data_IF_994419356835
#
_entry.id   IF_994419356835
#
_cell.length_a   1.000
_cell.length_b   1.000
_cell.length_c   1.000
_cell.angle_alpha   90.00
_cell.angle_beta   90.00
_cell.angle_gamma   90.00
#
_symmetry.space_group_name_H-M   'P 1'
#
loop_
_entity.id
_entity.type
_entity.pdbx_description
1 polymer ?
#
# COMPACT_ATOMS: atom_id res chain seq x y z
N UNK A 1 -13.39 17.20 -3.71
CA UNK A 1 -12.13 17.65 -3.57
C UNK A 1 -11.80 17.96 -1.82
N UNK A 2 -11.26 17.47 -1.28
CA UNK A 2 -10.32 17.67 -0.29
C UNK A 2 -9.20 18.95 -0.13
N UNK A 3 -9.52 20.05 -0.33
CA UNK A 3 -8.63 21.43 -0.15
C UNK A 3 -7.60 20.92 0.41
N UNK A 4 -6.32 21.66 0.40
CA UNK A 4 -5.11 21.56 1.62
C UNK A 4 -5.33 22.65 2.58
N UNK A 5 -4.99 21.87 3.77
CA UNK A 5 -5.47 22.38 4.81
C UNK A 5 -4.72 23.63 4.87
N UNK A 6 -5.55 24.63 5.28
CA UNK A 6 -4.48 26.19 5.61
C UNK A 6 -3.66 25.50 6.87
N UNK A 7 -2.55 26.55 6.54
CA UNK A 7 -1.71 26.43 7.71
C UNK A 7 -1.83 27.02 9.14
N UNK A 8 -2.46 26.08 10.41
CA UNK A 8 -2.07 26.60 11.13
C UNK A 8 -0.75 26.63 12.23
N UNK A 9 0.09 27.37 12.75
CA UNK A 9 1.05 27.56 13.22
C UNK A 9 0.84 26.40 14.27
N UNK A 10 1.14 25.37 14.97
CA UNK A 10 1.22 24.74 16.25
C UNK A 10 2.62 24.14 16.14
N UNK A 11 2.71 24.18 17.23
CA UNK A 11 4.46 23.86 17.95
C UNK A 11 4.09 22.20 17.72
N UNK A 12 5.03 21.55 16.60
CA UNK A 12 5.28 20.29 16.31
C UNK A 12 6.67 19.84 17.15
N UNK A 13 7.10 19.22 17.53
CA UNK A 13 8.47 18.51 17.79
C UNK A 13 8.64 17.74 16.53
N UNK A 14 9.54 17.96 15.73
CA UNK A 14 10.27 17.95 14.83
C UNK A 14 10.33 16.04 14.71
N UNK A 15 9.18 15.47 14.81
CA UNK A 15 8.87 14.21 13.83
C UNK A 15 9.23 14.10 12.53
N UNK A 16 10.58 13.09 12.74
CA UNK A 16 11.03 13.02 11.28
C UNK A 16 9.87 12.34 10.51
N UNK A 17 9.16 12.66 9.45
CA UNK A 17 8.17 12.37 8.38
C UNK A 17 8.89 11.05 7.44
N UNK A 18 7.92 10.43 7.44
CA UNK A 18 8.54 8.56 6.64
C UNK A 18 9.13 8.93 5.19
N UNK A 19 10.28 8.34 5.29
CA UNK A 19 10.41 8.40 3.61
C UNK A 19 9.52 8.16 2.38
N UNK A 20 8.57 7.31 2.97
CA UNK A 20 7.80 6.91 2.05
C UNK A 20 6.33 7.20 2.43
N UNK A 21 6.19 8.36 1.49
CA UNK A 21 5.01 9.90 1.03
C UNK A 21 5.03 10.37 0.21
N UNK A 22 4.09 11.02 0.14
CA UNK A 22 3.72 11.80 -1.22
C UNK A 22 4.72 13.21 -0.81
N UNK A 23 5.38 13.91 -2.21
CA UNK A 23 5.69 15.04 -1.61
C UNK A 23 4.79 16.27 -2.68
N UNK A 24 4.60 17.36 -2.66
CA UNK A 24 4.48 18.19 -2.94
C UNK A 24 4.98 18.36 -4.67
N UNK A 25 3.50 17.87 -5.40
CA UNK A 25 4.03 18.26 -7.31
C UNK A 25 2.86 18.59 -7.82
N UNK A 26 3.07 19.96 -8.56
CA UNK A 26 2.32 20.39 -9.31
C UNK A 26 2.15 19.80 -10.63
N UNK A 27 3.00 18.90 -10.87
CA UNK A 27 2.79 17.52 -12.47
C UNK A 27 1.47 16.70 -12.10
N UNK A 28 0.03 17.40 -12.80
CA UNK A 28 -1.10 16.18 -12.69
C UNK A 28 -0.43 14.92 -13.34
N UNK A 29 -1.21 13.71 -13.08
CA UNK A 29 -1.18 12.09 -13.55
C UNK A 29 -2.37 12.18 -13.50
N UNK A 30 -3.08 11.14 -14.92
CA UNK A 30 -4.16 10.95 -14.90
C UNK A 30 -3.76 9.12 -15.25
N UNK A 31 -4.61 8.37 -14.41
CA UNK A 31 -4.54 7.03 -14.23
C UNK A 31 -5.43 6.38 -14.45
N UNK A 32 -6.05 4.92 -14.87
CA UNK A 32 -6.90 3.97 -14.86
C UNK A 32 -6.41 2.75 -13.55
N UNK A 33 -6.86 3.46 -12.96
CA UNK A 33 -6.90 1.55 -11.97
C UNK A 33 -7.53 0.79 -12.55
N UNK A 34 -7.13 -0.20 -12.44
CA UNK A 34 -7.78 -1.83 -13.21
C UNK A 34 -7.82 -2.78 -12.53
N UNK A 35 -8.94 -2.80 -11.32
CA UNK A 35 -9.03 -4.25 -10.91
C UNK A 35 -9.02 -5.79 -11.63
N UNK A 36 -7.65 -6.27 -12.20
CA UNK A 36 -7.86 -7.47 -12.63
C UNK A 36 -8.16 -8.73 -11.67
N UNK A 37 -8.42 -8.37 -10.67
CA UNK A 37 -8.47 -9.51 -9.41
C UNK A 37 -10.06 -9.69 -9.33
N UNK A 38 -10.10 -10.96 -8.57
CA UNK A 38 -11.94 -11.66 -7.65
C UNK A 38 -12.10 -10.49 -6.43
N UNK A 39 -10.65 -10.20 -6.15
CA UNK A 39 -11.30 -9.39 -4.55
C UNK A 39 -11.66 -7.61 -4.80
N UNK A 40 -12.41 -7.28 -3.92
CA UNK A 40 -12.94 -5.99 -3.62
C UNK A 40 -11.64 -5.03 -3.29
N UNK A 41 -10.84 -4.02 -4.44
CA UNK A 41 -9.94 -3.11 -3.83
C UNK A 41 -10.12 -2.42 -3.23
N UNK A 42 -9.18 -1.90 -1.94
CA UNK A 42 -9.18 -0.50 -1.45
C UNK A 42 -7.86 -0.18 -2.24
N UNK A 43 -8.52 1.60 -2.34
CA UNK A 43 -7.25 2.05 -3.30
C UNK A 43 -6.76 3.12 -2.18
N UNK A 44 -5.61 3.22 -1.67
CA UNK A 44 -4.99 4.05 -0.77
C UNK A 44 -3.74 4.62 -1.49
N UNK A 45 -3.98 6.27 -0.81
CA UNK A 45 -2.89 7.43 -1.16
C UNK A 45 -1.89 7.35 0.07
N UNK A 46 -0.90 7.48 -0.25
CA UNK A 46 0.08 7.36 1.26
C UNK A 46 0.04 9.09 1.19
N UNK A 47 0.09 10.04 2.08
CA UNK A 47 -0.36 11.41 2.14
C UNK A 47 1.14 11.99 2.18
N UNK A 48 1.17 13.31 2.65
CA UNK A 48 2.47 14.19 2.96
C UNK A 48 3.07 14.08 4.18
N UNK A 49 1.97 12.97 4.87
CA UNK A 49 2.50 12.69 6.58
C UNK A 49 3.39 10.95 6.27
N UNK A 50 2.55 10.43 5.43
CA UNK A 50 3.24 8.86 5.09
C UNK A 50 1.89 8.06 5.56
N UNK A 51 1.15 8.73 5.94
CA UNK A 51 -0.25 7.61 5.91
C UNK A 51 -1.16 7.40 5.21
N UNK A 52 -2.37 6.42 5.41
CA UNK A 52 -2.57 5.70 4.28
C UNK A 52 -3.79 6.60 4.39
N UNK A 53 -4.45 7.42 3.38
CA UNK A 53 -5.67 7.85 3.15
C UNK A 53 -6.88 7.08 1.46
N UNK A 54 -7.79 6.65 2.18
CA UNK A 54 -8.84 5.63 1.67
C UNK A 54 -9.38 6.72 0.17
N UNK A 55 -9.56 6.13 -1.02
CA UNK A 55 -10.44 6.68 -2.11
C UNK A 55 -10.88 5.81 -3.06
N UNK A 56 -11.88 5.46 -1.70
CA UNK A 56 -13.29 4.10 -1.73
C UNK A 56 -12.09 2.92 -2.27
N UNK A 57 -13.42 1.96 -2.28
CA UNK A 57 -13.00 0.48 -2.97
C UNK A 57 -13.09 0.51 -4.58
N UNK A 58 -12.61 -0.75 -5.66
CA UNK A 58 -12.79 -0.86 -6.89
C UNK A 58 -13.21 -2.14 -6.70
N UNK A 59 -14.16 -2.17 -7.37
CA UNK A 59 -15.00 -4.11 -7.17
C UNK A 59 -14.07 -4.94 -8.37
N UNK A 60 -14.33 -5.99 -8.04
CA UNK A 60 -13.79 -7.17 -8.83
C UNK A 60 -13.93 -7.02 -10.45
N UNK A 61 -12.68 -7.49 -11.42
CA UNK A 61 -13.13 -6.85 -12.54
C UNK A 61 -13.70 -5.75 -13.08
N UNK A 62 -13.66 -4.63 -12.25
CA UNK A 62 -13.79 -2.66 -12.39
C UNK A 62 -12.58 -1.98 -12.53
N UNK A 63 -12.72 -1.02 -13.46
CA UNK A 63 -11.76 -0.03 -13.71
C UNK A 63 -12.31 1.44 -13.15
N UNK A 64 -11.51 2.15 -12.76
CA UNK A 64 -11.54 3.84 -12.08
C UNK A 64 -10.85 4.70 -12.24
N UNK A 65 -10.65 5.41 -13.26
CA UNK A 65 -9.78 7.01 -13.55
C UNK A 65 -9.67 7.49 -12.40
N UNK A 66 -8.92 8.08 -12.29
CA UNK A 66 -8.17 8.74 -11.06
C UNK A 66 -6.79 9.70 -11.37
N UNK A 67 -7.41 11.00 -10.76
CA UNK A 67 -6.09 12.27 -11.28
C UNK A 67 -5.61 12.56 -9.57
N UNK A 68 -3.89 12.01 -9.91
CA UNK A 68 -3.12 12.53 -9.34
C UNK A 68 -1.70 13.12 -9.68
N UNK A 69 -0.92 13.58 -8.95
CA UNK A 69 0.23 13.71 -9.15
C UNK A 69 1.49 13.18 -9.55
N UNK A 70 2.12 13.63 -10.28
CA UNK A 70 3.61 12.67 -10.01
C UNK A 70 4.14 12.67 -8.96
N UNK A 71 4.85 11.29 -8.66
CA UNK A 71 5.50 11.18 -7.40
C UNK A 71 4.54 10.84 -6.20
N UNK A 72 3.11 10.41 -6.39
CA UNK A 72 2.35 10.56 -4.90
C UNK A 72 2.30 8.60 -5.46
N UNK A 73 2.76 7.98 -3.69
CA UNK A 73 2.49 6.59 -4.09
C UNK A 73 0.84 6.42 -3.76
N UNK A 74 0.96 5.19 -4.63
CA UNK A 74 -0.48 4.79 -4.18
C UNK A 74 -0.22 3.01 -4.16
N UNK A 75 -0.97 2.32 -3.11
CA UNK A 75 -0.99 1.10 -2.54
C UNK A 75 -2.12 0.36 -3.12
N UNK A 76 -2.41 -0.65 -2.80
CA UNK A 76 -3.48 -1.30 -2.80
C UNK A 76 -3.90 -3.00 -2.03
N UNK A 77 -5.11 -2.70 -1.16
CA UNK A 77 -5.50 -3.87 -0.24
C UNK A 77 -6.52 -5.00 -0.76
N UNK A 78 -6.78 -5.77 -0.66
CA UNK A 78 -8.35 -6.21 -0.06
C UNK A 78 -8.96 -5.74 0.75
N UNK A 79 -9.94 -5.12 0.49
CA UNK A 79 -11.14 -4.68 1.30
C UNK A 79 -11.39 -5.05 2.19
N UNK A 80 -11.44 -6.23 2.20
CA UNK A 80 -12.11 -7.00 3.87
C UNK A 80 -10.48 -7.47 4.78
N UNK A 81 -9.60 -7.98 3.93
CA UNK A 81 -8.91 -8.80 4.82
C UNK A 81 -7.19 -7.51 5.25
N UNK A 82 -7.59 -6.90 4.32
CA UNK A 82 -6.20 -5.99 4.65
C UNK A 82 -4.83 -6.52 3.65
N UNK A 83 -5.14 -7.81 2.99
CA UNK A 83 -4.07 -7.95 2.39
C UNK A 83 -3.81 -7.40 1.10
N UNK A 84 -2.30 -7.71 1.15
CA UNK A 84 -1.31 -6.94 0.04
C UNK A 84 -1.72 -7.22 -1.48
N UNK A 85 -2.37 -6.49 -2.29
CA UNK A 85 -2.68 -6.75 -3.83
C UNK A 85 -1.47 -5.95 -4.55
N UNK A 86 -1.32 -6.23 -5.83
CA UNK A 86 0.03 -6.07 -6.34
C UNK A 86 -0.61 -5.37 -7.74
N UNK A 87 0.18 -3.98 -7.58
CA UNK A 87 0.12 -2.92 -8.84
C UNK A 87 1.01 -3.37 -10.22
N UNK A 88 0.66 -3.40 -11.51
CA UNK A 88 1.54 -3.68 -12.03
C UNK A 88 2.96 -4.80 -11.59
N UNK A 89 2.80 -5.80 -11.04
CA UNK A 89 3.17 -7.06 -10.29
C UNK A 89 4.73 -6.18 -9.24
N UNK A 90 3.79 -4.65 -8.25
CA UNK A 90 5.08 -4.34 -7.22
C UNK A 90 3.63 -3.99 -6.62
N UNK A 91 4.40 -3.67 -5.32
CA UNK A 91 4.13 -3.27 -3.83
C UNK A 91 3.20 -1.53 -4.21
N UNK A 92 3.56 -1.22 -4.70
CA UNK A 92 3.51 0.11 -4.90
C UNK A 92 3.72 1.03 -6.45
N UNK A 93 2.79 1.86 -6.59
CA UNK A 93 2.56 2.45 -7.80
C UNK A 93 2.91 4.19 -7.34
N UNK A 94 3.61 4.92 -8.52
CA UNK A 94 4.19 5.95 -8.13
C UNK A 94 4.17 6.26 -9.54
N UNK A 95 2.56 7.03 -10.04
CA UNK A 95 2.74 7.95 -11.46
C UNK A 95 3.75 8.63 -11.60
N UNK A 96 3.79 8.58 -13.06
CA UNK A 96 4.72 9.23 -14.02
C UNK A 96 4.15 10.33 -14.89
N UNK A 97 5.12 11.39 -14.97
CA UNK A 97 4.45 12.44 -16.42
C UNK A 97 4.64 11.50 -17.56
N UNK A 98 3.72 11.25 -18.26
CA UNK A 98 3.54 11.19 -19.49
C UNK A 98 2.87 11.71 -20.40
N UNK A 99 3.34 11.95 -21.28
CA UNK A 99 3.14 12.77 -22.38
C UNK A 99 1.74 13.36 -22.98
N UNK A 100 1.58 14.13 -23.82
CA UNK A 100 -0.09 14.26 -24.58
C UNK A 100 -1.08 13.71 -23.98
N UNK A 101 -0.92 13.99 -22.49
CA UNK A 101 -2.25 13.93 -21.56
C UNK A 101 -2.74 12.13 -21.47
N UNK A 102 -1.58 11.45 -21.77
CA UNK A 102 -2.24 10.02 -22.05
C UNK A 102 -2.23 9.25 -20.77
N UNK A 103 -3.13 8.42 -20.73
CA UNK A 103 -4.30 7.98 -19.21
C UNK A 103 -2.67 6.56 -18.66
N UNK A 104 -2.46 6.45 -17.86
CA UNK A 104 -1.61 5.56 -17.65
C UNK A 104 -2.52 4.09 -16.99
N UNK A 105 -2.63 3.03 -17.67
CA UNK A 105 -3.27 1.81 -17.21
C UNK A 105 -2.62 1.25 -16.27
N UNK A 106 -3.18 0.87 -15.24
CA UNK A 106 -2.61 0.37 -13.51
C UNK A 106 -3.08 -0.38 -13.63
N UNK A 107 -2.70 -2.18 -13.69
CA UNK A 107 -3.25 -3.13 -13.53
C UNK A 107 -3.28 -3.69 -12.08
N UNK A 108 -4.29 -3.65 -11.22
CA UNK A 108 -3.98 -4.61 -9.81
C UNK A 108 -4.68 -5.81 -9.87
N UNK A 109 -3.63 -7.16 -9.13
CA UNK A 109 -4.05 -8.02 -9.27
C UNK A 109 -3.61 -9.01 -8.20
N UNK A 110 -3.81 -10.31 -7.88
CA UNK A 110 -3.74 -10.59 -6.59
C UNK A 110 -2.51 -11.31 -6.62
N UNK A 111 -1.36 -11.26 -5.58
CA UNK A 111 0.05 -11.87 -5.80
C UNK A 111 -0.47 -13.35 -5.26
N UNK A 112 0.78 -14.05 -6.09
CA UNK A 112 0.55 -14.93 -6.46
C UNK A 112 1.44 -15.32 -4.52
N UNK A 113 0.60 -15.53 -3.18
CA UNK A 113 0.84 -16.13 -2.18
C UNK A 113 1.59 -17.21 -2.02
N UNK A 114 2.56 -17.50 -1.06
CA UNK A 114 3.06 -18.62 -0.26
C UNK A 114 2.06 -19.28 -0.15
N UNK A 115 1.87 -20.62 0.29
CA UNK A 115 1.27 -21.96 0.28
C UNK A 115 0.54 -21.45 1.93
N UNK A 116 1.49 -21.15 2.31
CA UNK A 116 1.43 -20.84 4.06
C UNK A 116 0.65 -19.50 4.13
N UNK A 117 0.67 -18.57 3.61
CA UNK A 117 0.08 -17.35 3.63
C UNK A 117 -1.46 -17.33 3.35
N UNK A 118 -1.61 -18.22 1.97
CA UNK A 118 -3.18 -18.71 1.32
C UNK A 118 -3.68 -19.84 2.59
N UNK A 119 -2.48 -20.57 3.09
CA UNK A 119 -3.88 -21.13 4.18
C UNK A 119 -4.00 -20.04 5.70
N UNK A 120 -2.58 -19.52 5.84
CA UNK A 120 -3.82 -18.33 6.53
C UNK A 120 -4.72 -17.45 6.38
N UNK A 121 -4.95 -17.02 5.65
CA UNK A 121 -5.94 -16.19 4.73
C UNK A 121 -7.03 -17.21 4.54
N UNK A 122 -7.14 -18.76 4.39
CA UNK A 122 -8.25 -19.43 4.63
C UNK A 122 -8.78 -19.73 6.12
N UNK A 123 -7.83 -19.89 6.74
CA UNK A 123 -7.81 -20.32 8.20
C UNK A 123 -8.46 -19.12 8.88
N UNK A 124 -8.01 -17.42 9.14
CA UNK A 124 -8.49 -16.55 9.45
C UNK A 124 -10.11 -16.30 9.12
N UNK A 125 -10.59 -16.72 7.51
CA UNK A 125 -11.74 -16.84 7.24
C UNK A 125 -13.12 -17.67 7.65
N UNK A 126 -12.51 -18.99 7.99
CA UNK A 126 -13.40 -19.62 8.98
C UNK A 126 -13.43 -19.62 10.24
N UNK A 127 -12.00 -19.36 10.92
CA UNK A 127 -11.81 -19.70 12.44
C UNK A 127 -12.01 -18.28 13.20
N UNK A 128 -12.60 -17.73 14.28
CA UNK A 128 -12.75 -16.72 14.73
C UNK A 128 -11.28 -16.33 15.24
N UNK A 129 -10.81 -15.11 15.63
CA UNK A 129 -10.00 -14.54 16.52
C UNK A 129 -9.13 -15.45 17.78
N UNK A 130 -10.45 -15.09 18.22
CA UNK A 130 -10.11 -15.86 19.69
C UNK A 130 -9.95 -17.26 20.12
N UNK A 131 -10.33 -18.02 18.67
CA UNK A 131 -10.20 -19.66 18.88
C UNK A 131 -8.93 -20.14 17.89
N UNK A 132 -7.68 -18.87 17.53
CA UNK A 132 -6.77 -19.51 16.89
C UNK A 132 -5.85 -20.51 18.26
N UNK A 133 -5.74 -19.70 19.37
CA UNK A 133 -5.04 -20.53 20.26
C UNK A 133 -5.55 -22.28 20.72
N UNK A 134 -6.71 -22.64 20.05
CA UNK A 134 -7.53 -23.56 20.48
C UNK A 134 -7.05 -24.85 19.35
N UNK A 135 -6.91 -24.46 18.80
CA UNK A 135 -6.24 -25.27 17.34
C UNK A 135 -5.11 -26.13 17.11
N UNK A 136 -5.59 -27.32 17.12
CA UNK A 136 -4.59 -28.43 17.21
C UNK A 136 -3.67 -28.38 16.17
N UNK A 137 -3.08 -27.09 16.26
CA UNK A 137 -1.52 -26.85 15.39
C UNK A 137 -0.17 -26.52 15.98
N UNK A 138 0.61 -26.07 15.51
CA UNK A 138 1.73 -25.82 16.30
C UNK A 138 1.81 -24.50 16.50
N UNK A 139 2.00 -23.83 17.76
CA UNK A 139 1.97 -22.89 18.63
C UNK A 139 2.51 -21.08 17.93
N UNK A 140 3.53 -21.38 17.05
CA UNK A 140 4.27 -20.49 16.18
C UNK A 140 3.16 -20.20 14.52
N UNK A 141 2.11 -21.37 14.20
CA UNK A 141 0.96 -20.87 13.03
C UNK A 141 0.13 -20.69 14.16
N UNK A 142 -0.55 -20.72 15.06
CA UNK A 142 -1.15 -19.80 16.34
C UNK A 142 -1.19 -18.46 16.00
N UNK A 143 0.36 -18.05 16.70
CA UNK A 143 0.94 -16.84 16.67
C UNK A 143 0.99 -16.37 14.82
N UNK A 144 1.40 -16.55 14.10
CA UNK A 144 0.86 -16.29 12.43
C UNK A 144 -0.48 -15.76 12.35
N UNK A 145 -1.42 -16.63 12.64
CA UNK A 145 -2.66 -16.33 12.72
C UNK A 145 -3.06 -14.98 13.35
N UNK A 146 -2.93 -15.12 14.17
CA UNK A 146 -3.18 -13.70 15.13
C UNK A 146 -2.13 -12.58 14.50
N UNK A 147 -1.55 -12.64 13.58
CA UNK A 147 -0.90 -11.43 12.78
C UNK A 147 -1.41 -10.79 11.95
N UNK A 148 -2.60 -10.68 11.82
CA UNK A 148 -3.08 -9.63 10.61
C UNK A 148 -2.78 -8.95 9.44
N UNK A 149 -2.51 -8.97 8.36
CA UNK A 149 -1.96 -8.50 6.62
C UNK A 149 -2.40 -6.81 8.01
N UNK A 150 -1.63 -6.02 7.59
CA UNK A 150 -1.96 -4.48 7.66
C UNK A 150 -0.87 -3.64 6.77
N UNK A 151 -1.55 -2.89 6.26
CA UNK A 151 -0.90 -2.05 5.26
C UNK A 151 -0.01 -1.17 6.01
N UNK A 152 0.06 -0.73 7.56
CA UNK A 152 0.88 0.09 8.60
C UNK A 152 1.90 -0.69 8.58
N UNK A 153 1.87 -2.01 8.92
CA UNK A 153 3.19 -2.82 8.92
C UNK A 153 3.75 -3.13 7.50
N UNK A 154 3.15 -3.16 6.53
CA UNK A 154 4.15 -3.17 4.89
C UNK A 154 4.70 -1.51 4.89
N UNK A 155 3.89 -0.43 5.11
CA UNK A 155 4.86 0.60 5.33
C UNK A 155 6.22 1.07 6.05
N UNK A 156 5.77 0.47 7.14
CA UNK A 156 7.40 0.65 7.78
C UNK A 156 8.22 0.01 7.16
N UNK A 157 8.02 -1.73 6.90
CA UNK A 157 8.59 -2.62 5.77
C UNK A 157 9.61 -2.35 4.92
N UNK A 158 8.67 -1.24 3.82
CA UNK A 158 9.09 -0.34 2.83
C UNK A 158 9.75 0.77 3.56
N UNK A 159 9.63 1.50 3.96
CA UNK A 159 10.59 2.49 4.40
C UNK A 159 11.81 1.95 5.03
N UNK A 160 11.96 1.02 5.49
CA UNK A 160 13.38 0.38 6.08
C UNK A 160 14.14 0.13 4.80
N UNK A 161 13.43 -0.68 4.12
CA UNK A 161 14.39 -1.24 2.79
C UNK A 161 14.30 -0.04 1.99
N UNK A 162 14.01 1.14 1.90
CA UNK A 162 14.32 2.37 1.29
C UNK A 162 15.62 2.88 2.19
N UNK A 163 15.67 3.40 3.01
CA UNK A 163 16.73 3.81 4.29
C UNK A 163 18.08 3.22 4.18
N UNK A 164 17.64 1.62 4.26
CA UNK A 164 19.14 0.90 3.26
C UNK A 164 19.80 0.77 2.41
N UNK A 165 18.42 1.22 1.27
CA UNK A 165 19.46 1.13 0.19
C UNK A 165 19.63 2.83 -0.37
N UNK A 166 19.34 3.77 0.71
CA UNK A 166 19.78 5.01 0.60
C UNK A 166 21.22 5.22 1.04
N UNK A 167 21.61 4.56 2.31
CA UNK A 167 22.76 4.61 3.28
C UNK A 167 23.71 3.61 2.50
N UNK A 168 23.56 2.38 1.29
CA UNK A 168 24.02 1.84 0.44
C UNK A 168 24.75 2.29 -0.52
N UNK A 169 24.46 3.31 -1.10
CA UNK A 169 24.53 3.87 -1.67
C UNK A 169 25.16 5.18 -1.95
N UNK A 170 25.21 5.93 -0.69
CA UNK A 170 25.75 6.72 -0.23
C UNK A 170 27.40 6.11 -0.13
N UNK A 171 27.77 5.10 0.92
CA UNK A 171 29.01 4.53 1.27
C UNK A 171 29.64 4.33 -0.51
N UNK A 172 29.40 3.12 -1.45
CA UNK A 172 29.45 2.80 -2.84
C UNK A 172 30.08 4.57 -3.87
N UNK A 173 29.31 5.71 -3.06
CA UNK A 173 29.63 7.26 -4.09
C UNK A 173 30.82 8.03 -3.35
N UNK A 174 31.14 7.48 -2.08
CA UNK A 174 32.11 7.87 -1.29
C UNK A 174 33.71 6.70 -1.20
N UNK A 175 33.62 5.80 -1.79
CA UNK A 175 34.71 4.73 -2.37
C UNK A 175 34.91 4.80 -4.01
#
# INVERSE_FOLDING_TARGET
MPQPPEAGEGQQQQQQLPLVRSLVSHLPAHVLFCNRSTRTVQLLWINFRGQPESYGVLQPRTGRRMNTFVGHPWMFRDAETDDQMLVNNKEMYLPTALENGQVSVVNITLPVFSLRERCLQVVRKLVRSEDFPRLEIARSLQEDLAQKPSIGSDLRRISQRVEQRLLQNRETQNT
#
